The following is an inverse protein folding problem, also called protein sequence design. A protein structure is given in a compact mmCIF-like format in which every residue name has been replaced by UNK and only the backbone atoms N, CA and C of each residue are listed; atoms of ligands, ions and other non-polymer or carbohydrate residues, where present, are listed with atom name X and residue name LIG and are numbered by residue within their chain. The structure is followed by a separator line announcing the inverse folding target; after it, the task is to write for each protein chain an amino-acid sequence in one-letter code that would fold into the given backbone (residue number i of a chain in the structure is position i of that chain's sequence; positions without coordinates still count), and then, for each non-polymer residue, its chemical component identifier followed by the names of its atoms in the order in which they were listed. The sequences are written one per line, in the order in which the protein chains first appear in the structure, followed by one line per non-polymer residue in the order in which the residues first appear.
data_IF_693150379389
#
_entry.id   IF_693150379389
#
_cell.length_a   1.000
_cell.length_b   1.000
_cell.length_c   1.000
_cell.angle_alpha   90.00
_cell.angle_beta   90.00
_cell.angle_gamma   90.00
#
_symmetry.space_group_name_H-M   'P 1'
#
loop_
_entity.id
_entity.type
_entity.pdbx_description
1 polymer ?
#
# COMPACT_ATOMS: atom_id res chain seq x y z
N UNK A 1 11.14 -1.67 4.35
CA UNK A 1 10.38 -1.57 5.28
C UNK A 1 8.95 -1.61 5.02
N UNK A 2 8.20 -2.49 6.48
CA UNK A 2 6.69 -2.06 6.08
C UNK A 2 6.37 -1.23 7.18
N UNK A 3 5.93 -0.53 6.93
CA UNK A 3 5.01 1.03 7.62
C UNK A 3 3.52 0.73 7.80
N UNK A 4 3.03 0.28 8.89
CA UNK A 4 1.51 0.67 9.20
C UNK A 4 0.99 1.91 9.89
N UNK A 5 0.44 2.68 8.97
CA UNK A 5 -0.48 3.71 9.53
C UNK A 5 -1.94 3.42 9.50
N UNK A 6 -2.18 4.12 10.90
CA UNK A 6 -3.92 4.09 10.90
C UNK A 6 -3.94 5.68 10.87
N UNK A 7 -4.96 5.82 9.80
CA UNK A 7 -4.94 7.04 9.05
C UNK A 7 -6.13 8.02 9.97
N UNK A 8 -6.69 7.01 10.61
CA UNK A 8 -7.86 7.77 12.01
C UNK A 8 -6.98 8.44 12.55
N UNK A 9 -5.59 8.13 13.43
CA UNK A 9 -4.65 9.05 13.78
C UNK A 9 -3.86 9.90 13.39
N UNK A 10 -3.88 9.69 12.10
CA UNK A 10 -2.74 10.24 11.40
C UNK A 10 -3.56 10.86 9.71
N UNK A 11 -4.42 11.42 9.94
CA UNK A 11 -4.91 12.35 8.88
C UNK A 11 -4.21 12.83 7.70
N UNK A 12 -3.42 13.23 8.24
CA UNK A 12 -2.62 14.10 7.28
C UNK A 12 -1.92 12.97 5.92
N UNK A 13 -1.51 11.72 6.82
CA UNK A 13 -1.22 10.65 5.76
C UNK A 13 -1.97 10.41 4.61
N UNK A 14 -3.55 10.36 4.91
CA UNK A 14 -4.11 10.48 4.11
C UNK A 14 -4.64 11.52 3.01
N UNK A 15 -4.17 12.87 3.29
CA UNK A 15 -4.32 13.68 2.26
C UNK A 15 -3.14 13.77 1.36
N UNK A 16 -1.42 13.46 2.48
CA UNK A 16 -0.59 13.47 1.47
C UNK A 16 -0.38 12.30 0.48
N UNK A 17 -1.42 11.16 0.76
CA UNK A 17 -1.37 10.12 -0.11
C UNK A 17 -2.56 9.66 -0.95
N UNK A 18 -3.24 10.87 -1.00
CA UNK A 18 -4.70 11.14 -1.40
C UNK A 18 -5.52 9.57 -1.69
N UNK A 19 -5.59 9.25 0.09
CA UNK A 19 -5.95 8.06 0.19
C UNK A 19 -7.65 8.30 0.39
N UNK A 20 -8.52 7.51 -0.68
CA UNK A 20 -9.91 8.20 -0.62
C UNK A 20 -10.61 6.79 -0.07
N UNK A 21 -9.91 5.61 -0.15
CA UNK A 21 -10.34 3.85 0.29
C UNK A 21 -9.74 3.33 1.45
N UNK A 22 -10.10 2.94 2.14
CA UNK A 22 -9.31 1.97 2.71
C UNK A 22 -9.83 0.66 3.05
N UNK A 23 -9.02 -0.69 3.29
CA UNK A 23 -7.63 -0.25 3.18
C UNK A 23 -7.01 -0.35 2.11
N UNK A 24 -5.78 0.55 2.18
CA UNK A 24 -5.10 0.58 1.29
C UNK A 24 -2.73 0.53 1.17
N UNK A 25 -2.25 -0.05 0.12
CA UNK A 25 -1.02 -0.15 0.53
C UNK A 25 -0.50 0.17 -0.69
N UNK A 26 0.77 0.93 -0.18
CA UNK A 26 1.90 1.96 -1.21
C UNK A 26 2.70 1.36 -1.09
N UNK A 27 3.02 1.04 -2.48
CA UNK A 27 4.67 0.81 -2.55
C UNK A 27 6.01 2.32 -3.21
N UNK A 28 6.17 2.87 -2.36
CA UNK A 28 6.50 3.95 -2.20
C UNK A 28 8.28 4.21 -3.06
N UNK A 29 8.80 2.87 -2.96
CA UNK A 29 10.26 2.36 -3.40
C UNK A 29 9.91 1.21 -4.38
N UNK A 30 11.10 0.85 -5.43
CA UNK A 30 11.47 2.70 -6.36
C UNK A 30 10.49 2.80 -6.87
N UNK A 31 10.46 4.61 -7.21
CA UNK A 31 9.71 4.91 -8.04
C UNK A 31 9.37 4.92 -9.37
N UNK A 32 8.10 4.37 -10.01
CA UNK A 32 6.91 5.72 -9.61
C UNK A 32 6.27 5.07 -8.51
N UNK A 33 5.66 5.36 -7.81
CA UNK A 33 4.95 4.67 -6.47
C UNK A 33 3.48 4.29 -7.00
N UNK A 34 3.27 3.03 -6.90
CA UNK A 34 2.02 1.88 -6.48
C UNK A 34 1.21 1.63 -5.94
N UNK A 35 -0.15 1.91 -5.69
CA UNK A 35 -0.97 1.58 -4.79
C UNK A 35 -1.87 0.55 -5.48
N UNK A 36 -2.00 -0.21 -4.11
CA UNK A 36 -3.22 -1.61 -4.35
C UNK A 36 -4.31 -1.42 -3.20
N UNK A 37 -5.54 -1.00 -3.86
CA UNK A 37 -6.78 -1.07 -2.95
C UNK A 37 -7.29 -1.90 -2.66
N UNK A 38 -8.09 -2.42 -1.10
CA UNK A 38 -8.93 -3.39 -0.66
C UNK A 38 -8.16 -4.26 -0.23
N UNK A 39 -9.17 -5.60 0.48
CA UNK A 39 -8.51 -6.35 1.44
C UNK A 39 -7.03 -7.26 1.40
N UNK A 40 -6.66 -7.13 0.25
CA UNK A 40 -4.83 -8.05 0.13
C UNK A 40 -5.48 -9.73 0.17
N UNK A 41 -6.26 -9.73 -0.03
CA UNK A 41 -6.25 -11.26 0.18
C UNK A 41 -5.85 -12.02 -1.25
N UNK A 42 -6.08 -11.33 -2.20
CA UNK A 42 -5.11 -12.37 -3.51
C UNK A 42 -3.30 -12.15 -3.01
N UNK A 43 -3.01 -13.33 -2.41
CA UNK A 43 -1.72 -13.25 -2.08
C UNK A 43 -0.43 -13.07 -3.27
N UNK A 44 -0.90 -13.39 -4.22
CA UNK A 44 -0.03 -13.92 -5.74
C UNK A 44 -0.20 -12.68 -6.30
N UNK A 45 -1.27 -11.72 -6.41
CA UNK A 45 -1.18 -10.67 -6.79
C UNK A 45 -0.66 -9.43 -5.72
N UNK A 46 -0.84 -9.87 -5.11
CA UNK A 46 -0.14 -8.48 -3.60
C UNK A 46 1.17 -8.64 -4.39
N UNK A 47 2.21 -9.91 -4.14
CA UNK A 47 3.95 -10.43 -3.99
C UNK A 47 4.01 -10.02 -6.04
N UNK A 48 3.04 -9.84 -6.79
CA UNK A 48 3.49 -9.58 -8.25
C UNK A 48 3.86 -7.78 -8.01
N UNK A 49 2.87 -7.15 -7.91
CA UNK A 49 2.88 -5.92 -7.40
C UNK A 49 4.05 -5.71 -6.18
N UNK A 50 4.02 -5.66 -5.24
CA UNK A 50 5.59 -6.02 -4.59
C UNK A 50 6.93 -6.23 -5.20
N UNK A 51 6.85 -6.88 -6.54
CA UNK A 51 7.97 -7.09 -6.98
C UNK A 51 8.44 -8.27 -6.34
N UNK A 52 8.42 -9.19 -5.32
CA UNK A 52 8.88 -10.17 -4.24
C UNK A 52 8.59 -11.43 -5.42
N UNK A 53 9.61 -12.11 -5.79
CA UNK A 53 9.55 -13.52 -6.00
C UNK A 53 9.59 -14.66 -5.02
N UNK A 54 8.11 -15.50 -4.83
CA UNK A 54 9.26 -16.76 -4.21
C UNK A 54 10.23 -17.70 -4.51
N UNK A 55 11.25 -17.67 -3.82
CA UNK A 55 12.42 -18.82 -4.06
C UNK A 55 12.19 -20.29 -3.83
#
# INVERSE_FOLDING_TARGET
SLQIIDISIEKERAIEYQIVVIPTLIRVNPSPWQTIVGDLTDTKKVLQYLDIHES
#
